data_IF_002446105157
#
_entry.id   IF_002446105157
#
_cell.length_a   1.000
_cell.length_b   1.000
_cell.length_c   1.000
_cell.angle_alpha   90.00
_cell.angle_beta   90.00
_cell.angle_gamma   90.00
#
_symmetry.space_group_name_H-M   'P 1'
#
loop_
_entity.id
_entity.type
_entity.pdbx_description
1 polymer ?
#
# COMPACT_ATOMS: atom_id res chain seq x y z
N UNK A 1 -13.22 4.20 -6.93
CA UNK A 1 -14.38 3.96 -6.57
C UNK A 1 -13.75 3.83 -4.87
N UNK A 2 -14.66 4.66 -4.30
CA UNK A 2 -14.39 5.27 -2.49
C UNK A 2 -14.13 3.79 -1.65
N UNK A 3 -14.71 2.56 -2.31
CA UNK A 3 -14.55 1.46 -1.33
C UNK A 3 -12.81 0.87 -1.78
N UNK A 4 -12.65 0.79 -2.67
CA UNK A 4 -11.01 0.36 -3.49
C UNK A 4 -9.87 1.48 -3.02
N UNK A 5 -10.26 2.50 -2.81
CA UNK A 5 -9.52 4.10 -2.34
C UNK A 5 -9.31 3.43 -0.89
N UNK A 6 -10.33 3.11 -0.25
CA UNK A 6 -10.05 2.91 1.18
C UNK A 6 -9.33 1.51 1.52
N UNK A 7 -9.36 0.38 1.15
CA UNK A 7 -9.47 -0.51 0.70
C UNK A 7 -7.16 -0.11 0.75
N UNK A 8 -6.71 0.56 -0.51
CA UNK A 8 -6.02 0.98 -0.72
C UNK A 8 -4.79 2.12 0.28
N UNK A 9 -5.69 2.21 0.94
CA UNK A 9 -5.04 3.44 2.16
C UNK A 9 -4.58 2.50 3.49
N UNK A 10 -5.81 1.26 3.49
CA UNK A 10 -5.19 0.58 4.68
C UNK A 10 -4.89 -0.70 4.41
N UNK A 11 -4.36 -0.89 3.14
CA UNK A 11 -2.86 -1.92 2.76
C UNK A 11 -1.63 -1.45 3.03
N UNK A 12 -2.15 0.22 2.61
CA UNK A 12 -0.82 1.55 3.30
C UNK A 12 -0.36 1.25 4.53
N UNK A 13 -1.41 1.04 5.45
CA UNK A 13 -1.37 1.34 6.88
C UNK A 13 -0.68 -0.38 6.94
N UNK A 14 -1.17 -1.37 6.81
CA UNK A 14 -0.17 -2.65 7.34
C UNK A 14 0.56 -2.89 6.48
N UNK A 15 1.40 -2.36 5.49
CA UNK A 15 2.83 -2.37 5.14
C UNK A 15 3.70 -1.63 5.59
N UNK A 16 3.23 -0.39 5.99
CA UNK A 16 3.83 0.51 6.85
C UNK A 16 4.40 -0.72 7.79
N UNK A 17 3.22 -1.14 8.70
CA UNK A 17 3.43 -1.91 9.99
C UNK A 17 4.28 -2.93 10.04
N UNK A 18 4.43 -3.71 8.65
CA UNK A 18 4.74 -4.60 8.41
C UNK A 18 6.36 -4.61 8.18
N UNK A 19 6.06 -3.28 7.22
CA UNK A 19 8.62 -2.91 7.22
C UNK A 19 8.57 -2.30 8.11
N UNK A 20 8.53 -1.92 9.32
CA UNK A 20 8.79 -1.03 10.28
C UNK A 20 8.81 -2.19 11.36
N UNK A 21 8.54 -3.36 11.49
CA UNK A 21 8.63 -3.99 12.19
C UNK A 21 9.25 -5.41 12.34
N UNK A 22 8.83 -5.51 10.87
CA UNK A 22 9.31 -7.27 10.92
C UNK A 22 8.76 -8.00 11.00
N UNK A 23 7.92 -8.14 11.24
CA UNK A 23 6.51 -9.13 11.90
C UNK A 23 6.10 -9.60 10.43
N UNK A 24 5.65 -10.70 10.21
CA UNK A 24 4.66 -11.44 9.10
C UNK A 24 3.53 -10.73 8.89
N UNK A 25 3.48 -10.34 7.65
CA UNK A 25 2.66 -9.70 6.90
C UNK A 25 1.06 -10.34 7.81
N UNK A 26 0.61 -11.24 8.34
CA UNK A 26 -0.43 -11.69 8.77
C UNK A 26 -0.71 -10.98 10.36
N UNK A 27 0.55 -11.12 10.36
CA UNK A 27 0.18 -10.26 12.22
C UNK A 27 -0.23 -8.67 12.35
N UNK A 28 0.28 -8.55 11.09
CA UNK A 28 0.27 -6.87 10.44
C UNK A 28 -1.11 -6.29 10.19
N UNK A 29 -2.12 -7.50 9.53
CA UNK A 29 -3.26 -7.12 9.14
C UNK A 29 -3.68 -7.96 10.51
N UNK A 30 -3.35 -8.67 11.39
CA UNK A 30 -4.42 -8.97 12.57
C UNK A 30 -4.82 -7.45 13.38
N UNK A 31 -3.56 -7.47 13.79
CA UNK A 31 -3.20 -6.07 14.42
C UNK A 31 -3.74 -4.75 13.82
N UNK A 32 -3.91 -4.41 12.67
CA UNK A 32 -4.91 -3.64 11.82
C UNK A 32 -6.50 -4.13 12.50
N UNK A 33 -6.97 -4.97 12.11
CA UNK A 33 -8.21 -5.02 12.48
C UNK A 33 -8.67 -4.92 13.65
N UNK A 34 -7.41 -5.09 14.72
CA UNK A 34 -7.95 -5.66 16.69
C UNK A 34 -8.05 -3.76 16.85
N UNK A 35 -7.34 -3.38 15.97
CA UNK A 35 -7.28 -1.57 16.02
C UNK A 35 -8.58 -1.29 15.51
N UNK A 36 -9.02 -1.36 14.24
CA UNK A 36 -10.23 -1.17 13.72
C UNK A 36 -11.64 -1.50 14.59
N UNK A 37 -11.58 -2.81 15.17
CA UNK A 37 -12.59 -3.20 15.54
C UNK A 37 -12.67 -2.38 16.93
N UNK A 38 -11.45 -1.79 17.91
CA UNK A 38 -11.85 -1.44 19.00
C UNK A 38 -11.93 0.25 19.52
N UNK A 39 -12.03 0.57 18.24
CA UNK A 39 -12.40 1.79 17.93
C UNK A 39 -13.97 2.28 17.99
N UNK A 40 -14.44 1.34 17.31
CA UNK A 40 -15.96 0.33 17.06
C UNK A 40 -16.53 0.09 18.09
N UNK A 41 -15.94 -0.33 18.91
CA UNK A 41 -16.37 -0.89 20.02
C UNK A 41 -17.58 -0.24 21.11
N UNK A 42 -17.37 1.09 20.87
CA UNK A 42 -18.12 2.30 21.63
C UNK A 42 -19.56 2.37 20.65
N UNK A 43 -19.78 1.57 19.55
CA UNK A 43 -20.51 2.07 19.08
C UNK A 43 -21.89 1.06 19.87
N UNK A 44 -22.78 1.61 20.16
CA UNK A 44 -23.71 0.87 20.29
C UNK A 44 -24.37 0.22 19.44
N UNK A 45 -24.00 0.04 18.29
CA UNK A 45 -24.75 -0.46 17.06
C UNK A 45 -23.97 -1.56 16.51
N UNK A 46 -24.27 -2.49 17.25
CA UNK A 46 -23.72 -3.87 17.94
C UNK A 46 -24.72 -4.73 16.53
N UNK A 47 -25.45 -3.47 15.49
CA UNK A 47 -25.82 -4.54 14.32
C UNK A 47 -25.22 -5.35 13.52
N UNK A 48 -25.56 -6.26 13.16
CA UNK A 48 -25.02 -7.64 12.30
C UNK A 48 -23.57 -7.18 11.52
N UNK A 49 -23.65 -5.69 11.46
CA UNK A 49 -22.52 -5.15 10.49
C UNK A 49 -21.33 -5.07 11.21
N UNK A 50 -20.98 -6.32 11.49
CA UNK A 50 -19.35 -6.46 11.81
C UNK A 50 -18.93 -6.28 10.60
N UNK A 51 -17.52 -5.06 10.23
CA UNK A 51 -17.21 -4.97 9.31
C UNK A 51 -16.57 -5.90 8.64
N UNK A 52 -17.25 -6.66 7.69
CA UNK A 52 -16.60 -7.62 7.20
C UNK A 52 -14.89 -7.61 6.58
N UNK A 53 -14.24 -8.57 6.29
CA UNK A 53 -13.15 -8.43 6.26
C UNK A 53 -13.06 -7.65 4.72
N UNK A 54 -12.19 -6.72 4.86
CA UNK A 54 -11.89 -6.16 3.92
C UNK A 54 -10.74 -6.79 2.67
N UNK A 55 -11.11 -7.83 1.79
CA UNK A 55 -10.55 -8.66 0.95
C UNK A 55 -9.28 -7.96 -0.36
N UNK A 56 -10.03 -6.57 -0.18
CA UNK A 56 -9.24 -6.54 -1.90
C UNK A 56 -7.83 -5.66 -0.85
N UNK A 57 -8.24 -4.96 0.40
CA UNK A 57 -6.99 -4.84 1.05
C UNK A 57 -5.74 -5.53 1.80
N UNK A 58 -6.45 -7.08 1.88
CA UNK A 58 -5.68 -8.42 2.59
C UNK A 58 -4.40 -8.83 1.17
N UNK A 59 -5.67 -8.52 -0.10
CA UNK A 59 -4.89 -9.38 -1.33
C UNK A 59 -3.98 -8.50 -1.58
N UNK A 60 -3.98 -6.82 -1.79
CA UNK A 60 -2.82 -6.17 -1.65
C UNK A 60 -1.88 -6.25 -0.90
N UNK A 61 -1.83 -6.17 0.69
CA UNK A 61 -1.15 -6.67 1.79
C UNK A 61 -0.15 -7.57 1.39
N UNK A 62 -0.50 -8.78 1.42
CA UNK A 62 -0.51 -10.32 1.13
C UNK A 62 0.66 -10.15 -0.33
N UNK A 63 0.02 -9.84 -1.03
CA UNK A 63 0.70 -10.16 -2.49
C UNK A 63 2.16 -9.20 -2.50
N UNK A 64 1.77 -8.03 -2.18
CA UNK A 64 3.05 -7.07 -1.74
C UNK A 64 3.72 -7.28 -1.28
N UNK A 65 3.64 -8.06 -0.04
CA UNK A 65 4.71 -8.56 1.14
C UNK A 65 5.22 -10.01 0.27
N UNK A 66 4.73 -10.72 -0.12
CA UNK A 66 5.15 -12.07 -0.79
C UNK A 66 5.94 -12.38 -2.23
N UNK A 67 5.61 -10.90 -2.93
CA UNK A 67 6.65 -10.36 -4.11
C UNK A 67 7.89 -8.87 -3.77
N UNK A 68 7.64 -8.78 -2.08
CA UNK A 68 8.41 -7.69 -2.50
C UNK A 68 10.22 -7.39 -2.38
N UNK A 69 10.55 -8.52 -2.87
CA UNK A 69 11.72 -8.99 -3.35
C UNK A 69 12.23 -8.59 -4.78
N UNK A 70 11.24 -9.15 -5.27
CA UNK A 70 11.52 -8.57 -7.02
C UNK A 70 10.68 -7.20 -7.12
N UNK A 71 9.95 -7.01 -6.53
CA UNK A 71 9.36 -5.80 -6.48
C UNK A 71 10.38 -4.66 -5.92
N UNK A 72 11.07 -4.47 -5.25
CA UNK A 72 12.23 -3.86 -4.76
C UNK A 72 13.50 -3.95 -5.80
N UNK A 73 13.70 -4.97 -6.28
CA UNK A 73 14.54 -5.07 -7.22
C UNK A 73 14.24 -4.04 -8.49
N UNK A 74 12.84 -4.16 -8.81
CA UNK A 74 11.89 -3.31 -9.68
C UNK A 74 12.31 -2.11 -9.93
N UNK A 75 12.13 -1.61 -8.40
CA UNK A 75 12.76 -0.01 -8.16
C UNK A 75 13.92 0.55 -8.25
N UNK A 76 14.40 -0.67 -7.44
CA UNK A 76 15.81 -0.41 -6.97
C UNK A 76 16.59 0.22 -9.11
N UNK A 77 16.57 -0.73 -9.80
CA UNK A 77 16.53 -0.84 -11.28
C UNK A 77 16.34 0.42 -11.85
N UNK A 78 15.48 1.19 -11.26
CA UNK A 78 14.62 2.61 -11.53
C UNK A 78 15.20 3.76 -11.00
N UNK A 79 15.77 3.30 -10.19
CA UNK A 79 15.61 4.92 -9.09
C UNK A 79 17.58 4.87 -9.28
N UNK A 80 17.80 5.35 -9.89
CA UNK A 80 19.64 5.25 -9.95
C UNK A 80 20.13 6.62 -8.70
N UNK A 81 19.51 7.31 -8.54
CA UNK A 81 20.09 8.00 -7.59
C UNK A 81 19.19 8.09 -6.00
N UNK A 82 18.62 6.65 -5.87
CA UNK A 82 18.17 6.55 -4.82
C UNK A 82 17.56 5.06 -4.28
N UNK A 83 18.44 4.96 -2.97
CA UNK A 83 18.05 3.54 -2.49
C UNK A 83 17.18 3.30 -1.51
N UNK A 84 16.35 2.23 -1.75
CA UNK A 84 15.21 1.82 -1.24
C UNK A 84 15.17 2.44 0.31
N UNK A 85 16.45 1.47 0.91
CA UNK A 85 16.52 1.75 2.52
C UNK A 85 16.70 3.35 2.96
N UNK A 86 16.41 4.20 1.45
CA UNK A 86 16.71 5.63 2.17
C UNK A 86 15.52 6.11 1.80
N UNK A 87 14.84 5.92 1.20
CA UNK A 87 13.37 6.19 0.88
C UNK A 87 12.38 6.31 2.37
N UNK A 88 11.42 7.48 2.27
CA UNK A 88 10.88 7.20 3.53
C UNK A 88 9.82 5.81 3.37
N UNK A 89 9.50 5.35 4.67
CA UNK A 89 9.06 4.25 4.32
C UNK A 89 7.58 4.12 4.09
N UNK A 90 6.87 5.35 4.01
CA UNK A 90 5.73 5.64 3.37
C UNK A 90 5.68 5.56 1.80
N UNK A 91 7.17 6.06 1.52
CA UNK A 91 7.14 6.27 0.05
C UNK A 91 7.24 4.97 -0.87
N UNK A 92 8.51 4.28 -0.36
CA UNK A 92 8.71 2.82 -0.54
C UNK A 92 7.59 1.91 -0.36
N UNK A 93 6.45 2.44 0.13
CA UNK A 93 5.59 1.02 0.21
C UNK A 93 4.70 1.58 -0.28
N UNK A 94 3.96 2.98 -0.49
CA UNK A 94 3.64 3.00 -2.05
C UNK A 94 3.61 2.73 -3.63
N UNK A 95 4.83 2.51 -3.68
CA UNK A 95 5.74 1.85 -4.82
C UNK A 95 5.50 0.72 -4.89
N UNK A 96 5.77 -0.39 -3.24
CA UNK A 96 5.96 -1.62 -3.63
C UNK A 96 4.11 -1.81 -4.09
N UNK A 97 3.32 -1.23 -3.37
CA UNK A 97 1.40 -1.42 -3.40
C UNK A 97 1.23 -1.01 -5.24
N UNK A 98 1.81 -0.14 -5.46
CA UNK A 98 1.41 -0.10 -6.71
C UNK A 98 2.03 -0.85 -7.92
N UNK A 99 3.17 -1.50 -7.38
CA UNK A 99 3.82 -1.99 -8.30
C UNK A 99 3.34 -3.47 -8.62
N UNK A 100 2.74 -4.16 -7.32
CA UNK A 100 2.09 -5.16 -7.23
C UNK A 100 0.74 -5.17 -7.73
N UNK A 101 -0.31 -4.06 -7.26
CA UNK A 101 -1.23 -3.53 -8.69
C UNK A 101 -1.27 -3.71 -9.93
N UNK A 102 -0.20 -3.09 -10.29
CA UNK A 102 -0.09 -3.26 -11.75
C UNK A 102 0.22 -4.45 -12.51
N UNK A 103 1.19 -5.15 -11.68
CA UNK A 103 1.60 -6.19 -12.20
C UNK A 103 0.73 -7.41 -12.16
N UNK A 104 -0.81 -6.87 -11.77
CA UNK A 104 -1.75 -7.63 -11.62
C UNK A 104 -2.65 -7.46 -12.94
N UNK A 105 -2.29 -6.76 -13.54
CA UNK A 105 -3.31 -6.69 -14.74
C UNK A 105 -4.62 -6.35 -14.72
N UNK A 106 -5.11 -6.01 -13.49
CA UNK A 106 -6.86 -6.43 -13.37
C UNK A 106 -7.38 -4.69 -13.42
N UNK A 107 -6.38 -3.71 -12.70
CA UNK A 107 -6.42 -2.56 -12.78
C UNK A 107 -5.97 -1.58 -14.47
N UNK A 108 -6.20 -0.60 -14.41
CA UNK A 108 -5.25 0.37 -15.59
C UNK A 108 -4.23 0.79 -14.52
N UNK A 109 -2.80 1.01 -15.42
CA UNK A 109 -1.61 1.34 -14.96
C UNK A 109 -2.18 2.71 -14.82
N UNK A 110 -2.85 3.56 -15.47
CA UNK A 110 -3.23 5.30 -15.34
C UNK A 110 -3.93 5.27 -13.85
N UNK A 111 -4.86 4.05 -13.50
CA UNK A 111 -5.54 4.21 -12.47
C UNK A 111 -5.11 4.20 -11.36
N UNK A 112 -4.30 2.78 -11.41
CA UNK A 112 -3.51 2.53 -10.43
C UNK A 112 -2.05 4.03 -10.08
N UNK A 113 -1.28 4.61 -10.93
CA UNK A 113 -0.63 5.64 -10.99
C UNK A 113 -1.20 6.90 -10.05
N UNK A 114 -2.50 7.15 -10.47
CA UNK A 114 -3.13 8.55 -10.00
C UNK A 114 -3.14 8.02 -8.51
N UNK A 115 -4.03 6.88 -8.38
CA UNK A 115 -4.56 6.32 -6.91
C UNK A 115 -2.94 6.25 -5.69
N UNK A 116 -1.82 6.10 -6.58
CA UNK A 116 -0.58 5.99 -5.65
C UNK A 116 -0.50 7.33 -5.38
N UNK A 117 -0.36 8.16 -6.23
CA UNK A 117 0.03 9.83 -6.75
C UNK A 117 -0.70 10.70 -5.27
N UNK A 118 -2.40 10.12 -4.86
CA UNK A 118 -2.96 10.29 -3.96
C UNK A 118 -2.97 10.13 -2.91
N UNK A 119 -2.25 8.45 -2.50
CA UNK A 119 -2.13 8.21 -1.47
C UNK A 119 -0.77 9.45 -1.00
N UNK A 120 -0.13 9.41 -1.90
CA UNK A 120 1.66 10.18 -1.77
C UNK A 120 1.26 11.68 -0.81
N UNK A 121 0.25 12.18 -1.75
CA UNK A 121 -0.53 13.77 -1.37
C UNK A 121 -1.09 13.65 -0.05
N UNK A 122 -1.74 12.78 0.63
CA UNK A 122 -2.48 12.50 1.92
C UNK A 122 -1.19 12.26 2.79
N UNK A 123 -0.27 11.41 2.40
CA UNK A 123 0.42 10.54 3.90
C UNK A 123 1.85 11.21 3.29
N UNK A 124 2.14 11.47 2.45
CA UNK A 124 4.24 11.91 2.62
C UNK A 124 3.68 13.55 2.07
N UNK A 125 4.06 13.74 0.99
CA UNK A 125 4.54 15.14 0.64
C UNK A 125 4.30 15.63 -1.01
N UNK A 126 4.21 16.83 -1.44
CA UNK A 126 4.15 17.17 -2.97
C UNK A 126 5.74 16.65 -3.51
N UNK A 127 6.78 17.27 -2.51
CA UNK A 127 7.80 16.41 -3.49
C UNK A 127 7.85 14.69 -3.51
N UNK A 128 7.47 14.05 -2.91
CA UNK A 128 6.96 12.87 -3.06
C UNK A 128 6.23 11.91 -4.38
N UNK A 129 5.13 12.93 -4.61
CA UNK A 129 4.35 12.86 -5.78
C UNK A 129 5.28 12.48 -6.69
N UNK A 130 6.09 13.84 -7.03
CA UNK A 130 6.65 13.64 -7.75
C UNK A 130 7.88 12.64 -8.38
N UNK A 131 8.24 12.26 -7.54
CA UNK A 131 9.33 11.14 -6.91
C UNK A 131 8.94 9.90 -7.01
N UNK A 132 7.57 9.36 -6.73
CA UNK A 132 6.73 7.90 -7.24
C UNK A 132 6.38 8.32 -8.25
N UNK A 133 5.68 9.12 -9.34
CA UNK A 133 5.31 9.24 -10.34
C UNK A 133 6.91 8.92 -11.23
N UNK A 134 7.62 9.69 -11.17
CA UNK A 134 8.34 9.34 -12.15
C UNK A 134 9.25 7.73 -11.75
N UNK A 135 9.44 7.05 -10.63
CA UNK A 135 9.61 5.79 -10.43
C UNK A 135 8.47 5.00 -11.05
N UNK A 136 7.15 4.99 -10.72
CA UNK A 136 5.83 3.97 -11.14
C UNK A 136 6.18 4.27 -12.83
N UNK A 137 6.08 5.55 -13.33
CA UNK A 137 6.49 5.71 -14.81
C UNK A 137 7.54 4.94 -15.18
N UNK A 138 8.64 5.37 -15.24
CA UNK A 138 10.01 4.16 -15.51
C UNK A 138 9.56 2.85 -15.38
N UNK A 139 8.78 1.84 -14.15
CA UNK A 139 8.64 0.85 -13.98
C UNK A 139 7.67 0.51 -14.71
N UNK A 140 6.48 1.10 -15.35
CA UNK A 140 5.83 0.67 -16.41
C UNK A 140 5.81 0.49 -17.68
N UNK A 141 6.95 1.52 -17.98
CA UNK A 141 7.59 1.75 -19.39
C UNK A 141 8.30 0.22 -19.47
N UNK A 142 9.14 0.13 -18.56
CA UNK A 142 10.21 -0.83 -19.06
C UNK A 142 9.74 -2.17 -18.18
#
# INVERSE_FOLDING_TARGET
MAARHRSRQRALQVLYQWDMTKQPVEQAIASFYDTLYSDESDSPDDSDDKPGRDEFMEELAKGTSEMAADIDHRITSKSENWRLERMPTVDRNILRMAIYEMSRQETPAAVVIDEALELARQFSGEESVSFINGILDAVHKG
#
